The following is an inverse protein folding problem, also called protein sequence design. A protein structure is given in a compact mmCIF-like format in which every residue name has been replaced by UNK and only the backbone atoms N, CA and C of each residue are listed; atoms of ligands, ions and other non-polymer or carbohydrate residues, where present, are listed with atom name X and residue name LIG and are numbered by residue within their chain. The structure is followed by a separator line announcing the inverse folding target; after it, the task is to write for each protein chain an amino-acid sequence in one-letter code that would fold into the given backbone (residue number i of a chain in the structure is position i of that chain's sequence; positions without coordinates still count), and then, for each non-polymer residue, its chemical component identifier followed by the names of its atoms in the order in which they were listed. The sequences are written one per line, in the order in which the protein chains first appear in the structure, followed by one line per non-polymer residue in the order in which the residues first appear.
data_IF_088583883930
#
_entry.id   IF_088583883930
#
_cell.length_a   1.000
_cell.length_b   1.000
_cell.length_c   1.000
_cell.angle_alpha   90.00
_cell.angle_beta   90.00
_cell.angle_gamma   90.00
#
_symmetry.space_group_name_H-M   'P 1'
#
loop_
_entity.id
_entity.type
_entity.pdbx_description
1 polymer ?
#
# COMPACT_ATOMS: atom_id res chain seq x y z
N UNK A 1 14.53 -8.55 12.78
CA UNK A 1 14.43 -7.96 13.45
C UNK A 1 13.91 -9.57 14.84
N UNK A 2 14.38 -9.39 16.48
CA UNK A 2 14.42 -10.02 17.55
C UNK A 2 13.52 -9.68 18.45
N UNK A 3 13.18 -10.63 19.22
CA UNK A 3 12.14 -10.25 20.50
C UNK A 3 10.87 -9.94 20.41
N UNK A 4 9.91 -9.71 21.40
CA UNK A 4 8.75 -9.31 21.51
C UNK A 4 8.22 -8.23 21.28
N UNK A 5 7.24 -7.84 20.57
CA UNK A 5 6.31 -6.91 20.63
C UNK A 5 5.50 -6.29 21.50
N UNK A 6 6.10 -4.82 21.80
CA UNK A 6 5.80 -3.89 23.24
C UNK A 6 3.58 -4.08 23.52
N UNK A 7 3.27 -4.33 22.54
CA UNK A 7 1.58 -4.34 23.17
C UNK A 7 1.09 -6.04 22.50
N UNK A 8 1.87 -6.88 21.88
CA UNK A 8 1.49 -7.86 21.61
C UNK A 8 2.44 -8.86 22.50
N UNK A 9 2.01 -9.66 22.98
CA UNK A 9 3.14 -11.19 23.71
C UNK A 9 3.07 -12.11 22.94
N UNK A 10 3.72 -11.89 21.93
CA UNK A 10 4.20 -12.56 20.75
C UNK A 10 5.41 -12.00 20.28
N UNK A 11 6.38 -13.46 20.18
CA UNK A 11 7.76 -13.62 19.59
C UNK A 11 8.00 -13.08 17.95
N UNK A 12 8.56 -12.67 17.49
CA UNK A 12 8.62 -12.12 16.12
C UNK A 12 8.91 -13.32 15.13
N UNK A 13 9.97 -14.50 15.61
CA UNK A 13 10.41 -15.27 15.24
C UNK A 13 9.07 -16.29 14.66
N UNK A 14 8.34 -16.38 15.50
CA UNK A 14 6.85 -17.00 15.73
C UNK A 14 5.98 -16.84 14.47
N UNK A 15 6.20 -15.33 14.57
CA UNK A 15 4.82 -14.65 13.52
C UNK A 15 5.69 -15.15 11.89
N UNK A 16 7.24 -15.15 11.89
CA UNK A 16 7.93 -14.89 10.77
C UNK A 16 8.06 -16.70 9.79
N UNK A 17 7.77 -17.19 11.16
CA UNK A 17 7.91 -18.91 10.42
C UNK A 17 6.30 -19.65 10.19
N UNK A 18 5.49 -18.67 11.13
CA UNK A 18 4.44 -19.09 10.53
C UNK A 18 3.32 -18.62 9.31
N UNK A 19 3.71 -16.76 9.75
CA UNK A 19 3.44 -16.36 7.94
C UNK A 19 4.39 -16.84 6.78
N UNK A 20 5.83 -17.51 6.95
CA UNK A 20 6.08 -17.79 5.73
C UNK A 20 5.91 -19.07 5.14
N UNK A 21 5.55 -20.15 6.25
CA UNK A 21 5.13 -21.34 5.77
C UNK A 21 3.89 -21.97 6.04
N UNK A 22 3.15 -21.19 6.23
CA UNK A 22 1.56 -21.80 6.70
C UNK A 22 0.89 -21.03 5.60
N UNK A 23 0.82 -19.37 6.37
CA UNK A 23 -0.11 -18.28 5.38
C UNK A 23 0.60 -17.89 4.19
N UNK A 24 1.76 -17.28 3.51
CA UNK A 24 1.92 -17.43 2.58
C UNK A 24 1.63 -17.99 1.30
N UNK A 25 2.15 -19.15 0.85
CA UNK A 25 2.13 -20.29 0.13
C UNK A 25 0.44 -19.94 -0.45
N UNK A 26 -0.36 -19.68 1.25
CA UNK A 26 -2.27 -19.97 0.81
C UNK A 26 -2.59 -18.84 0.20
N UNK A 27 -2.25 -17.88 0.73
CA UNK A 27 -2.93 -16.19 0.20
C UNK A 27 -1.96 -15.88 -1.22
N UNK A 28 -0.75 -16.32 -1.32
CA UNK A 28 -0.26 -16.23 -3.10
C UNK A 28 -1.12 -16.97 -3.64
N UNK A 29 -1.68 -18.19 -3.56
CA UNK A 29 -2.59 -19.06 -4.43
C UNK A 29 -3.00 -17.97 -4.52
N UNK A 30 -4.33 -17.78 -3.32
CA UNK A 30 -5.47 -17.27 -3.46
C UNK A 30 -6.13 -16.35 -4.18
N UNK A 31 -4.65 -15.27 -3.81
CA UNK A 31 -4.32 -14.17 -5.16
C UNK A 31 -4.38 -13.87 -6.88
N UNK A 32 -4.32 -15.20 -7.21
CA UNK A 32 -4.10 -15.38 -8.19
C UNK A 32 -5.43 -15.88 -8.50
N UNK A 33 -6.35 -15.94 -8.09
CA UNK A 33 -7.66 -16.93 -8.55
C UNK A 33 -8.61 -15.47 -8.93
N UNK A 34 -9.42 -15.70 -9.67
CA UNK A 34 -10.00 -14.58 -10.54
C UNK A 34 -10.86 -13.95 -9.71
N UNK A 35 -11.19 -14.40 -8.55
CA UNK A 35 -12.46 -13.74 -7.50
C UNK A 35 -11.69 -12.30 -6.82
N UNK A 36 -10.06 -12.70 -6.52
CA UNK A 36 -9.44 -12.07 -5.73
C UNK A 36 -8.46 -11.29 -6.50
N UNK A 37 -7.94 -11.35 -7.47
CA UNK A 37 -7.16 -10.62 -8.72
C UNK A 37 -7.98 -9.93 -9.08
N UNK A 38 -9.24 -9.24 -9.46
CA UNK A 38 -9.53 -8.01 -10.13
C UNK A 38 -9.90 -7.42 -8.49
N UNK A 39 -9.72 -5.84 -8.88
CA UNK A 39 -10.13 -5.04 -7.65
C UNK A 39 -11.44 -4.22 -8.27
N UNK A 40 -12.52 -4.26 -8.29
CA UNK A 40 -13.48 -2.49 -8.86
C UNK A 40 -12.88 -1.49 -7.94
N UNK A 41 -12.82 -0.12 -8.73
CA UNK A 41 -12.45 0.94 -8.28
C UNK A 41 -13.03 2.29 -9.41
N UNK A 42 -12.85 3.37 -8.19
CA UNK A 42 -12.63 4.36 -9.07
C UNK A 42 -11.92 4.99 -9.46
N UNK A 43 -10.81 5.16 -9.90
CA UNK A 43 -9.84 5.88 -10.04
C UNK A 43 -9.93 7.69 -10.53
N UNK A 44 -10.96 7.93 -11.24
CA UNK A 44 -11.23 8.90 -11.78
C UNK A 44 -12.29 9.64 -10.66
N UNK A 45 -12.21 9.96 -9.36
CA UNK A 45 -12.84 10.30 -8.23
C UNK A 45 -12.36 11.98 -8.10
N UNK A 46 -12.67 13.15 -8.39
CA UNK A 46 -11.91 14.45 -8.18
C UNK A 46 -11.92 14.45 -6.49
N UNK A 47 -10.40 15.29 -6.85
CA UNK A 47 -10.69 15.38 -4.88
C UNK A 47 -11.02 16.52 -4.30
N UNK A 48 -11.74 16.21 -3.11
CA UNK A 48 -13.19 16.95 -2.92
C UNK A 48 -12.53 17.88 -1.66
N UNK A 49 -11.36 17.97 -1.64
CA UNK A 49 -10.44 18.79 -0.98
C UNK A 49 -9.99 19.95 -1.58
N UNK A 50 -8.83 19.76 -2.65
CA UNK A 50 -8.34 20.95 -3.79
C UNK A 50 -8.43 20.40 -5.49
N UNK A 51 -8.51 21.16 -6.16
CA UNK A 51 -8.37 20.97 -7.26
C UNK A 51 -7.15 20.32 -7.85
N UNK A 52 -7.51 18.87 -8.48
CA UNK A 52 -5.83 18.15 -8.57
C UNK A 52 -6.12 17.84 -10.09
N UNK A 53 -4.65 18.44 -11.03
CA UNK A 53 -4.89 18.70 -12.65
C UNK A 53 -4.19 17.28 -13.22
N UNK A 54 -4.35 15.93 -12.23
CA UNK A 54 -3.52 14.86 -12.68
C UNK A 54 -2.03 15.49 -13.38
N UNK A 55 -1.51 16.43 -12.53
CA UNK A 55 -0.24 16.88 -13.35
C UNK A 55 0.58 16.77 -12.07
N UNK A 56 1.20 15.93 -11.31
CA UNK A 56 2.35 16.45 -10.50
C UNK A 56 3.42 17.07 -10.79
N UNK A 57 2.98 18.44 -11.15
CA UNK A 57 3.99 19.32 -11.68
C UNK A 57 4.24 20.44 -10.26
N UNK A 58 3.55 20.58 -9.43
CA UNK A 58 3.76 21.09 -8.56
C UNK A 58 4.94 20.94 -7.25
N UNK A 59 5.47 22.02 -7.07
CA UNK A 59 6.64 21.58 -6.24
C UNK A 59 6.47 21.12 -4.97
N UNK A 60 4.99 21.19 -4.55
CA UNK A 60 4.76 20.55 -3.05
C UNK A 60 4.81 18.97 -3.50
N UNK A 61 4.46 18.02 -4.13
CA UNK A 61 4.87 16.19 -4.59
C UNK A 61 6.24 16.55 -4.09
N UNK A 62 7.31 17.61 -3.88
CA UNK A 62 8.49 17.64 -3.16
C UNK A 62 8.39 18.17 -2.12
N UNK A 63 8.93 17.43 -0.99
CA UNK A 63 9.17 18.24 0.47
C UNK A 63 10.61 19.23 0.30
N UNK A 64 9.97 20.25 -0.32
CA UNK A 64 11.00 21.62 -0.03
C UNK A 64 11.33 21.67 1.88
N UNK A 65 12.45 21.85 2.11
CA UNK A 65 12.88 22.10 3.82
C UNK A 65 12.55 23.06 4.10
N UNK A 66 11.49 23.06 5.17
CA UNK A 66 10.95 24.65 5.47
C UNK A 66 12.16 25.66 5.97
N UNK A 67 12.07 26.85 5.92
CA UNK A 67 12.77 27.45 6.80
C UNK A 67 12.62 27.48 8.29
N UNK A 68 13.47 27.38 8.99
CA UNK A 68 13.14 27.57 10.43
C UNK A 68 12.39 28.61 11.24
N UNK A 69 11.92 29.55 10.51
CA UNK A 69 11.38 30.90 10.85
C UNK A 69 9.55 30.12 10.80
N UNK A 70 9.33 29.29 9.65
CA UNK A 70 8.20 28.99 9.46
C UNK A 70 7.60 27.53 10.45
N UNK A 71 8.83 27.30 11.20
CA UNK A 71 8.33 26.14 12.12
C UNK A 71 7.88 26.62 13.26
N UNK A 72 7.03 25.99 13.72
CA UNK A 72 6.50 26.44 15.26
C UNK A 72 7.26 25.80 16.23
N UNK A 73 7.70 27.26 17.20
CA UNK A 73 8.83 27.22 18.79
C UNK A 73 9.19 25.87 18.57
N UNK A 74 7.83 24.73 19.35
CA UNK A 74 7.77 22.96 19.47
C UNK A 74 8.66 22.32 18.40
N UNK A 75 8.53 22.83 17.50
CA UNK A 75 8.90 21.40 16.37
C UNK A 75 10.17 21.53 15.67
N UNK A 76 11.03 22.74 16.46
CA UNK A 76 12.45 23.23 15.77
C UNK A 76 13.16 21.50 16.27
N UNK A 77 14.08 21.14 15.55
CA UNK A 77 14.66 20.31 16.13
C UNK A 77 16.16 21.21 15.86
N UNK A 78 17.42 20.68 16.98
CA UNK A 78 18.02 21.45 17.40
C UNK A 78 19.24 21.46 16.14
N UNK A 79 19.60 22.92 16.15
CA UNK A 79 21.11 23.26 15.69
C UNK A 79 22.13 21.95 14.77
N UNK A 80 21.58 21.75 13.91
CA UNK A 80 22.40 21.07 12.73
C UNK A 80 21.17 20.61 11.80
N UNK A 81 21.49 21.26 10.72
CA UNK A 81 21.66 21.12 9.10
C UNK A 81 21.79 21.96 7.89
N UNK A 82 23.28 22.55 7.89
CA UNK A 82 23.93 22.99 6.74
C UNK A 82 23.41 22.74 5.37
N UNK A 83 22.51 23.57 4.49
CA UNK A 83 22.01 22.83 3.44
C UNK A 83 22.60 24.14 2.09
N UNK A 84 23.50 23.24 1.26
CA UNK A 84 24.19 23.98 0.30
C UNK A 84 23.58 23.94 -1.20
N UNK A 85 23.40 25.50 -1.39
CA UNK A 85 22.29 25.53 -2.90
C UNK A 85 22.98 25.44 -3.96
N UNK A 86 23.26 23.93 -3.92
CA UNK A 86 23.97 23.46 -5.84
C UNK A 86 23.25 21.97 -5.92
N UNK A 87 21.44 22.48 -5.91
CA UNK A 87 20.89 21.54 -6.03
C UNK A 87 19.90 21.68 -7.76
N UNK A 88 20.00 22.78 -8.07
CA UNK A 88 18.71 23.47 -9.25
C UNK A 88 19.74 22.67 -10.50
N UNK A 89 19.46 21.44 -10.95
CA UNK A 89 19.70 20.90 -12.60
C UNK A 89 18.48 20.29 -12.73
N UNK A 90 18.45 20.32 -14.20
CA UNK A 90 17.65 20.04 -15.16
C UNK A 90 17.61 18.30 -15.34
N UNK A 91 17.87 17.49 -13.93
CA UNK A 91 17.28 16.14 -13.84
C UNK A 91 16.49 15.82 -13.19
N UNK A 92 15.89 16.69 -12.34
CA UNK A 92 14.29 16.97 -12.03
C UNK A 92 13.27 16.79 -12.83
N UNK A 93 13.46 17.54 -13.96
CA UNK A 93 12.55 17.48 -15.24
C UNK A 93 12.24 15.92 -15.69
N UNK A 94 13.51 14.97 -15.68
CA UNK A 94 13.17 14.28 -16.56
C UNK A 94 12.72 12.47 -15.51
N UNK A 95 13.28 13.52 -14.17
CA UNK A 95 13.32 12.27 -13.18
C UNK A 95 11.14 12.11 -12.88
N UNK A 96 10.50 13.38 -13.53
CA UNK A 96 9.20 13.90 -12.58
C UNK A 96 8.26 13.00 -13.85
N UNK A 97 8.86 12.94 -15.35
CA UNK A 97 8.12 12.64 -16.23
C UNK A 97 8.42 10.81 -16.20
N UNK A 98 9.06 10.65 -15.43
CA UNK A 98 9.63 9.29 -15.31
C UNK A 98 8.48 8.77 -14.07
N UNK A 99 8.28 9.27 -13.35
CA UNK A 99 7.29 9.14 -11.99
C UNK A 99 5.91 8.91 -12.09
N UNK A 100 5.37 9.81 -13.45
CA UNK A 100 4.24 9.66 -14.30
C UNK A 100 3.72 8.40 -15.17
N UNK A 101 5.07 8.47 -16.11
CA UNK A 101 5.11 6.36 -16.44
C UNK A 101 4.91 5.26 -15.41
N UNK A 102 5.95 5.48 -14.35
CA UNK A 102 5.65 4.22 -13.04
C UNK A 102 4.51 4.13 -12.45
N UNK A 103 3.86 5.42 -12.29
CA UNK A 103 2.11 5.29 -11.27
C UNK A 103 1.53 5.29 -12.09
N UNK A 104 1.38 5.06 -13.75
CA UNK A 104 0.33 4.84 -14.39
C UNK A 104 -0.16 2.96 -14.01
N UNK A 105 -1.92 3.37 -14.25
CA UNK A 105 -2.47 2.05 -13.85
C UNK A 105 -2.38 1.39 -15.47
N UNK A 106 -2.31 0.18 -15.68
CA UNK A 106 -2.19 -0.90 -16.38
C UNK A 106 -3.61 -1.74 -16.81
N UNK A 107 -4.63 -0.91 -17.20
CA UNK A 107 -6.16 -0.94 -17.40
C UNK A 107 -6.48 -1.72 -18.47
N UNK A 108 -5.31 -2.83 -18.65
CA UNK A 108 -5.34 -4.12 -20.12
C UNK A 108 -6.40 -5.03 -19.63
N UNK A 109 -7.80 -5.10 -20.07
CA UNK A 109 -8.42 -6.51 -19.58
C UNK A 109 -8.84 -7.25 -21.23
N UNK A 110 -9.11 -8.62 -20.85
CA UNK A 110 -9.43 -9.55 -21.65
C UNK A 110 -10.75 -9.24 -22.31
N UNK A 111 -11.33 -9.34 -23.33
CA UNK A 111 -12.62 -9.47 -23.96
C UNK A 111 -13.55 -10.35 -22.98
N UNK A 112 -13.03 -11.76 -22.50
CA UNK A 112 -13.25 -12.49 -21.92
C UNK A 112 -13.76 -12.29 -20.53
N UNK A 113 -12.59 -11.57 -19.42
CA UNK A 113 -12.84 -10.81 -18.46
C UNK A 113 -14.14 -9.44 -18.41
N UNK A 114 -14.10 -9.25 -19.18
CA UNK A 114 -15.08 -7.64 -19.51
C UNK A 114 -16.31 -8.67 -19.44
N UNK A 115 -16.57 -9.58 -20.02
CA UNK A 115 -17.92 -10.41 -20.21
C UNK A 115 -18.31 -11.23 -18.68
N UNK A 116 -17.38 -11.68 -18.01
CA UNK A 116 -17.36 -12.45 -17.24
C UNK A 116 -17.61 -11.46 -15.98
N UNK A 117 -17.10 -10.04 -16.27
CA UNK A 117 -17.79 -9.03 -14.99
C UNK A 117 -19.22 -8.44 -15.38
N UNK A 118 -19.71 -8.73 -16.53
CA UNK A 118 -21.42 -8.13 -17.01
C UNK A 118 -21.89 -9.43 -15.73
N UNK A 119 -21.42 -11.12 -16.25
CA UNK A 119 -21.78 -11.77 -15.57
C UNK A 119 -21.92 -11.77 -13.66
N UNK A 120 -20.98 -11.44 -13.19
CA UNK A 120 -20.53 -11.24 -12.12
C UNK A 120 -21.78 -10.12 -11.03
N UNK A 121 -21.49 -9.15 -11.83
CA UNK A 121 -22.69 -7.75 -11.64
C UNK A 121 -24.22 -8.31 -11.73
N UNK A 122 -24.67 -9.34 -12.40
CA UNK A 122 -25.63 -9.59 -12.56
C UNK A 122 -25.84 -10.81 -11.52
N UNK A 123 -25.28 -11.11 -10.95
CA UNK A 123 -25.11 -12.35 -9.72
C UNK A 123 -25.79 -11.61 -8.29
N UNK A 124 -24.56 -10.79 -7.84
CA UNK A 124 -24.39 -9.65 -6.90
C UNK A 124 -25.50 -9.27 -6.94
N UNK A 125 -26.26 -8.31 -8.29
CA UNK A 125 -27.26 -7.39 -8.23
C UNK A 125 -28.58 -8.34 -7.74
N UNK A 126 -28.34 -9.66 -7.82
CA UNK A 126 -29.71 -10.55 -7.77
C UNK A 126 -29.57 -10.64 -6.15
N UNK A 127 -28.08 -11.09 -5.03
CA UNK A 127 -28.45 -10.69 -4.04
C UNK A 127 -28.66 -9.87 -3.43
N UNK A 128 -29.32 -9.96 -2.14
CA UNK A 128 -29.88 -9.33 -0.79
C UNK A 128 -28.93 -8.73 -0.19
N UNK A 129 -28.23 -7.66 -0.85
CA UNK A 129 -27.10 -6.88 -0.14
C UNK A 129 -27.51 -5.03 0.88
N UNK A 130 -27.65 -5.89 1.96
CA UNK A 130 -28.30 -4.15 2.75
C UNK A 130 -27.05 -3.19 2.95
N UNK A 131 -25.77 -3.72 2.55
CA UNK A 131 -24.99 -2.29 3.11
C UNK A 131 -24.30 -2.60 1.97
N UNK A 132 -24.12 -1.03 1.09
CA UNK A 132 -23.50 -0.84 -0.29
C UNK A 132 -22.79 0.18 0.26
N UNK A 133 -21.22 0.36 -0.43
CA UNK A 133 -20.28 0.96 -0.65
C UNK A 133 -20.56 1.79 -1.70
N UNK A 134 -20.52 3.57 -1.15
CA UNK A 134 -20.94 4.31 -2.55
C UNK A 134 -20.28 4.72 -3.71
N UNK A 135 -18.80 3.96 -3.85
CA UNK A 135 -18.08 4.11 -4.37
C UNK A 135 -18.32 2.47 -5.66
N UNK A 136 -18.83 1.66 -5.24
CA UNK A 136 -19.18 0.31 -6.31
C UNK A 136 -20.46 0.70 -7.29
N UNK A 137 -20.79 1.64 -7.25
CA UNK A 137 -21.94 1.89 -8.29
C UNK A 137 -21.78 3.17 -8.92
N UNK A 138 -20.39 3.81 -8.75
CA UNK A 138 -19.95 4.65 -9.49
C UNK A 138 -19.61 4.34 -11.28
N UNK A 139 -20.22 4.48 -11.96
CA UNK A 139 -20.46 4.23 -13.75
C UNK A 139 -19.07 4.63 -14.20
N UNK A 140 -18.32 5.01 -13.24
CA UNK A 140 -16.69 5.63 -13.37
C UNK A 140 -15.77 4.33 -13.09
N UNK A 141 -16.50 3.62 -11.95
CA UNK A 141 -15.37 2.47 -11.68
C UNK A 141 -15.19 1.24 -12.46
N UNK A 142 -14.23 0.72 -12.38
CA UNK A 142 -14.00 -0.19 -13.15
C UNK A 142 -12.61 -1.27 -12.98
N UNK A 143 -12.74 -2.15 -13.56
CA UNK A 143 -12.15 -3.57 -12.66
C UNK A 143 -10.29 -3.34 -13.51
N UNK A 144 -9.86 -3.36 -12.21
CA UNK A 144 -8.41 -3.54 -12.13
C UNK A 144 -7.48 -4.96 -12.07
N UNK A 145 -6.75 -5.33 -13.24
CA UNK A 145 -6.02 -6.52 -12.12
C UNK A 145 -5.20 -6.47 -11.96
N UNK A 146 -4.89 -6.92 -10.42
CA UNK A 146 -3.94 -6.84 -9.81
C UNK A 146 -2.44 -6.98 -10.07
N UNK A 147 -2.58 -8.23 -10.63
CA UNK A 147 -1.14 -9.05 -11.41
C UNK A 147 -0.71 -8.00 -12.27
N UNK A 148 -1.19 -7.72 -13.17
CA UNK A 148 -0.31 -6.49 -13.83
C UNK A 148 -0.10 -5.09 -13.31
N UNK A 149 -0.57 -4.72 -12.48
CA UNK A 149 -0.45 -3.80 -11.37
C UNK A 149 0.42 -3.80 -9.77
N UNK A 150 1.08 -4.95 -10.06
CA UNK A 150 1.74 -5.03 -8.55
C UNK A 150 2.12 -3.77 -7.54
N UNK A 151 2.09 -3.60 -6.47
CA UNK A 151 2.88 -2.23 -5.55
C UNK A 151 4.27 -2.22 -5.79
N UNK A 152 4.75 -1.23 -6.96
CA UNK A 152 5.91 -1.02 -7.42
C UNK A 152 6.21 0.57 -6.90
N UNK A 153 7.76 0.81 -7.68
CA UNK A 153 7.96 2.27 -7.44
C UNK A 153 6.99 3.13 -8.35
N UNK A 154 6.19 4.10 -7.34
CA UNK A 154 5.40 4.93 -7.63
C UNK A 154 5.82 6.64 -6.59
N UNK A 155 6.27 7.43 -6.81
CA UNK A 155 6.50 8.39 -6.27
C UNK A 155 5.02 9.12 -5.82
N UNK A 156 4.17 8.24 -5.19
CA UNK A 156 3.13 8.89 -4.56
C UNK A 156 3.46 9.26 -2.77
N UNK A 157 3.09 10.53 -2.49
CA UNK A 157 3.37 11.29 -1.18
C UNK A 157 2.43 10.92 -0.42
N UNK A 158 2.46 10.35 0.97
CA UNK A 158 1.53 10.26 1.72
C UNK A 158 1.92 11.58 2.66
N UNK A 159 0.98 12.32 2.97
CA UNK A 159 1.36 13.49 4.21
C UNK A 159 2.05 13.37 5.74
N UNK A 160 2.89 13.52 5.76
CA UNK A 160 3.12 13.66 6.75
C UNK A 160 2.48 13.92 8.21
N UNK A 161 1.88 13.27 9.31
CA UNK A 161 0.93 13.58 10.46
C UNK A 161 1.89 13.69 11.77
N UNK A 162 2.09 14.88 12.17
CA UNK A 162 2.63 14.84 13.50
C UNK A 162 1.30 15.15 14.88
N UNK A 163 1.48 13.58 15.23
CA UNK A 163 1.09 13.83 16.63
C UNK A 163 1.81 13.94 17.95
N UNK A 164 1.58 14.89 18.91
CA UNK A 164 2.15 14.66 19.88
C UNK A 164 0.94 14.75 21.19
N UNK A 165 0.72 13.47 21.76
CA UNK A 165 0.29 13.43 23.27
C UNK A 165 -1.14 12.28 22.67
N UNK A 166 -2.05 11.68 23.94
CA UNK A 166 -2.96 11.45 23.69
C UNK A 166 -3.32 10.30 23.47
N UNK A 167 -4.63 9.45 23.49
CA UNK A 167 -5.92 8.83 24.41
C UNK A 167 -5.08 7.08 23.11
N UNK A 168 -5.85 5.68 23.79
CA UNK A 168 -5.57 4.30 23.01
C UNK A 168 -5.91 4.47 21.56
N UNK A 169 -6.63 5.04 21.01
CA UNK A 169 -7.57 4.96 19.93
C UNK A 169 -6.78 5.56 18.34
N UNK A 170 -5.83 6.87 19.39
CA UNK A 170 -4.80 7.59 18.56
C UNK A 170 -3.91 6.47 18.24
N UNK A 171 -3.67 5.76 19.67
CA UNK A 171 -2.09 5.14 19.28
C UNK A 171 -2.34 3.95 18.51
N UNK A 172 -3.40 3.18 18.43
CA UNK A 172 -3.66 1.82 17.81
C UNK A 172 -3.70 2.62 16.23
N UNK A 173 -4.78 3.78 16.14
CA UNK A 173 -5.12 4.15 14.40
C UNK A 173 -3.67 4.42 14.14
N UNK A 174 -2.51 5.46 14.54
CA UNK A 174 -1.04 5.38 14.08
C UNK A 174 -0.10 4.69 14.30
N UNK A 175 -0.18 3.65 15.00
CA UNK A 175 0.53 1.73 14.51
C UNK A 175 -0.35 1.58 13.11
N UNK A 176 -1.64 1.23 13.14
CA UNK A 176 -1.92 1.05 11.58
C UNK A 176 -1.41 1.43 10.53
N UNK A 177 -1.73 3.18 10.58
CA UNK A 177 -1.44 3.87 9.14
C UNK A 177 0.46 3.63 8.90
N UNK A 178 1.07 3.51 10.65
CA UNK A 178 2.33 3.56 10.59
C UNK A 178 2.88 2.23 9.82
N UNK A 179 2.43 1.01 10.36
CA UNK A 179 2.44 0.13 9.88
C UNK A 179 2.10 -0.13 8.50
N UNK A 180 1.16 0.16 7.78
CA UNK A 180 0.76 0.43 6.50
C UNK A 180 1.99 0.78 5.40
N UNK A 181 2.60 2.41 5.96
CA UNK A 181 3.78 3.09 5.02
C UNK A 181 4.81 2.18 5.48
N UNK A 182 5.36 1.39 6.53
CA UNK A 182 6.23 0.75 6.39
C UNK A 182 6.01 -0.59 5.13
N UNK A 183 4.63 -1.01 4.98
CA UNK A 183 4.29 -2.06 4.24
C UNK A 183 4.81 -1.70 3.03
N UNK A 184 4.41 -0.65 2.60
CA UNK A 184 4.64 -0.04 1.36
C UNK A 184 6.20 0.47 0.79
N UNK A 185 6.59 0.99 1.83
CA UNK A 185 8.12 1.56 1.68
C UNK A 185 9.02 0.23 1.82
N UNK A 186 8.54 -1.16 2.41
CA UNK A 186 9.32 -2.39 2.07
C UNK A 186 8.78 -3.03 1.00
N UNK A 187 7.87 -2.71 0.36
CA UNK A 187 7.80 -3.28 -1.34
C UNK A 187 8.35 -2.61 -1.75
N UNK A 188 8.51 -1.32 -2.13
CA UNK A 188 9.47 -0.36 -2.98
C UNK A 188 10.88 -0.75 -2.50
N UNK A 189 11.36 -1.10 -1.43
CA UNK A 189 12.73 -1.28 -0.72
C UNK A 189 13.32 -2.93 -1.80
N UNK A 190 12.53 -3.92 -1.86
CA UNK A 190 12.06 -5.28 -2.29
C UNK A 190 12.11 -5.52 -3.58
N UNK A 191 11.33 -4.04 -4.53
CA UNK A 191 10.79 -4.17 -6.31
C UNK A 191 11.51 -3.02 -6.51
N UNK A 192 12.92 -2.56 -6.00
CA UNK A 192 13.41 -0.93 -7.00
C UNK A 192 13.74 -1.33 -8.04
N UNK A 193 13.72 0.17 -9.06
CA UNK A 193 14.32 0.13 -10.04
C UNK A 193 15.71 0.18 -9.74
N UNK A 194 16.15 -0.78 -10.25
CA UNK A 194 18.00 -0.63 -10.13
C UNK A 194 18.42 -0.07 -11.15
N UNK A 195 17.87 -0.56 -12.59
CA UNK A 195 18.57 0.15 -13.68
C UNK A 195 17.57 0.03 -14.83
N UNK A 196 17.40 1.45 -15.55
CA UNK A 196 16.71 1.71 -17.03
C UNK A 196 17.64 1.58 -18.13
N UNK A 197 18.31 0.34 -18.81
CA UNK A 197 18.73 0.54 -19.73
C UNK A 197 18.05 0.39 -21.31
N UNK A 198 18.37 0.84 -22.37
CA UNK A 198 17.93 0.53 -23.35
C UNK A 198 17.47 -0.74 -23.70
N UNK A 199 16.94 -1.37 -23.09
CA UNK A 199 15.99 -2.59 -22.73
C UNK A 199 15.08 -2.82 -22.09
N UNK A 200 15.20 -4.35 -21.41
CA UNK A 200 14.12 -4.32 -20.22
C UNK A 200 14.46 -3.69 -19.06
N UNK A 201 13.95 -3.21 -17.83
CA UNK A 201 13.82 -2.66 -16.83
C UNK A 201 14.44 -3.52 -15.75
N UNK A 202 15.76 -3.61 -14.86
CA UNK A 202 15.86 -4.24 -13.96
C UNK A 202 15.44 -3.99 -12.72
N UNK A 203 14.63 -4.64 -12.18
CA UNK A 203 13.72 -4.55 -10.99
C UNK A 203 14.46 -5.42 -10.05
N UNK A 204 14.73 -5.25 -8.55
CA UNK A 204 14.96 -5.98 -7.30
C UNK A 204 15.09 -5.26 -6.49
N UNK A 205 16.36 -5.92 -5.10
CA UNK A 205 16.11 -5.10 -3.78
C UNK A 205 17.57 -4.30 -3.87
N UNK A 206 17.17 -2.86 -3.28
CA UNK A 206 18.26 -2.24 -2.89
C UNK A 206 18.22 -1.75 -1.53
N UNK A 207 18.88 -2.58 -0.64
CA UNK A 207 19.55 -2.90 0.13
C UNK A 207 19.60 -1.29 0.95
N UNK A 208 20.42 -0.68 -0.01
CA UNK A 208 20.69 1.06 0.12
C UNK A 208 19.48 1.87 0.86
N UNK A 209 18.32 1.67 0.03
CA UNK A 209 17.00 2.50 0.02
C UNK A 209 16.68 2.03 1.54
N UNK A 210 16.91 0.60 1.71
CA UNK A 210 16.28 -0.45 3.09
C UNK A 210 17.00 0.48 4.00
N UNK A 211 18.12 0.17 4.15
CA UNK A 211 18.98 0.80 5.62
C UNK A 211 18.58 2.46 5.48
N UNK A 212 18.53 3.12 4.59
CA UNK A 212 18.43 4.60 4.90
C UNK A 212 17.00 4.82 5.58
N UNK A 213 15.92 3.51 5.08
CA UNK A 213 14.47 4.08 5.74
C UNK A 213 14.26 3.24 6.99
N UNK A 214 15.38 2.08 6.94
CA UNK A 214 14.76 1.62 8.14
C UNK A 214 16.20 0.79 9.55
N UNK A 215 17.16 1.21 8.87
CA UNK A 215 18.49 0.64 9.81
C UNK A 215 18.55 1.94 11.22
N UNK A 216 18.94 1.43 12.48
CA UNK A 216 18.58 2.05 13.71
C UNK A 216 19.55 3.45 13.56
N UNK A 217 21.13 3.03 13.20
CA UNK A 217 21.53 4.33 12.79
C UNK A 217 21.31 5.50 12.52
N UNK A 218 20.68 5.18 10.85
CA UNK A 218 20.60 6.26 9.73
C UNK A 218 19.05 6.89 10.36
N UNK A 219 18.26 6.20 11.26
CA UNK A 219 17.26 6.56 11.22
C UNK A 219 16.60 7.06 12.81
N UNK A 220 17.63 6.69 13.77
CA UNK A 220 17.56 6.98 15.14
C UNK A 220 17.20 6.10 15.81
N UNK A 221 16.56 5.02 15.18
CA UNK A 221 15.77 4.16 15.89
C UNK A 221 14.72 3.78 15.51
N UNK A 222 13.89 5.00 14.82
CA UNK A 222 12.84 4.85 14.09
C UNK A 222 12.59 3.63 13.06
N UNK A 223 13.49 3.58 12.72
CA UNK A 223 13.32 2.76 11.71
C UNK A 223 12.54 0.69 12.21
N UNK A 224 13.14 0.52 13.23
CA UNK A 224 12.93 -0.65 13.77
C UNK A 224 11.23 -0.51 14.53
N UNK A 225 11.48 0.93 15.07
CA UNK A 225 9.70 0.93 15.25
C UNK A 225 8.74 0.73 13.97
N UNK A 226 8.85 1.08 13.13
CA UNK A 226 8.48 1.30 11.80
C UNK A 226 7.93 -0.36 11.70
N UNK A 227 9.26 -0.81 11.78
CA UNK A 227 8.78 -2.49 11.94
C UNK A 227 7.84 -3.23 12.33
N UNK A 228 7.96 -2.95 14.03
CA UNK A 228 7.38 -3.41 14.99
C UNK A 228 6.05 -3.03 14.51
N UNK A 229 5.39 -2.10 13.87
CA UNK A 229 3.98 -1.26 13.61
C UNK A 229 3.44 -1.95 12.54
N UNK A 230 4.55 -2.43 11.36
CA UNK A 230 4.15 -3.57 10.09
C UNK A 230 4.08 -4.91 11.09
N UNK A 231 4.52 -5.61 11.90
CA UNK A 231 4.02 -6.75 12.40
C UNK A 231 2.67 -6.49 13.31
N UNK A 232 2.61 -5.16 13.89
CA UNK A 232 0.93 -5.03 14.65
C UNK A 232 -0.19 -5.13 13.47
N UNK A 233 0.19 -4.33 12.34
CA UNK A 233 -0.64 -4.39 11.57
C UNK A 233 -1.16 -5.71 10.88
N UNK A 234 -0.06 -6.77 10.47
CA UNK A 234 -0.51 -7.87 10.05
C UNK A 234 -1.15 -8.54 11.54
N UNK A 235 -0.72 -8.54 12.73
CA UNK A 235 -1.82 -9.47 13.57
C UNK A 235 -3.10 -8.58 13.56
N UNK A 236 -3.45 -7.54 13.53
CA UNK A 236 -4.96 -6.87 13.35
C UNK A 236 -5.40 -7.83 12.61
N UNK A 237 -4.99 -7.47 11.07
CA UNK A 237 -5.58 -8.30 9.71
C UNK A 237 -5.78 -9.58 9.98
N UNK A 238 -4.65 -10.55 10.68
CA UNK A 238 -4.81 -11.80 11.00
C UNK A 238 -5.68 -12.18 11.94
N UNK A 239 -5.87 -11.42 12.92
CA UNK A 239 -7.24 -11.68 13.67
C UNK A 239 -8.36 -11.20 13.30
N UNK A 240 -8.49 -10.47 12.34
CA UNK A 240 -9.76 -9.86 11.72
C UNK A 240 -10.23 -11.20 10.73
N UNK A 241 -9.28 -11.71 10.15
CA UNK A 241 -9.82 -12.94 9.11
C UNK A 241 -10.09 -13.92 10.08
N UNK A 242 -9.26 -14.29 11.36
CA UNK A 242 -9.69 -15.33 12.28
C UNK A 242 -11.38 -15.30 12.60
N UNK A 243 -11.51 -14.03 12.82
CA UNK A 243 -13.16 -13.27 13.63
C UNK A 243 -13.70 -13.69 12.43
N UNK A 244 -13.77 -13.62 11.60
CA UNK A 244 -14.34 -13.28 10.04
C UNK A 244 -15.01 -14.63 9.55
N UNK A 245 -13.99 -15.68 9.86
CA UNK A 245 -13.53 -17.20 9.19
C UNK A 245 -15.34 -17.85 9.37
N UNK A 246 -15.79 -17.67 10.65
CA UNK A 246 -17.06 -18.13 10.58
C UNK A 246 -18.21 -18.35 9.59
N UNK A 247 -18.32 -16.95 9.19
CA UNK A 247 -19.10 -16.26 8.36
C UNK A 247 -19.27 -16.85 6.63
N UNK A 248 -17.66 -17.26 6.86
CA UNK A 248 -17.38 -17.74 5.16
C UNK A 248 -17.43 -19.44 5.99
N UNK A 249 -17.67 -20.06 7.26
CA UNK A 249 -18.05 -21.38 7.12
C UNK A 249 -19.53 -21.61 7.01
N UNK A 250 -20.20 -20.73 8.05
CA UNK A 250 -21.90 -20.86 7.97
C UNK A 250 -22.80 -20.31 7.33
N UNK A 251 -22.02 -19.15 6.15
CA UNK A 251 -22.83 -18.86 4.85
C UNK A 251 -22.62 -19.42 4.10
N UNK A 252 -23.43 -19.68 3.00
CA UNK A 252 -22.98 -20.16 1.51
C UNK A 252 -22.71 -18.85 0.50
N UNK A 253 -21.68 -18.22 0.99
CA UNK A 253 -21.26 -17.27 0.58
C UNK A 253 -20.17 -17.75 -0.57
N UNK A 254 -20.97 -17.56 -1.47
CA UNK A 254 -20.89 -18.25 -3.22
C UNK A 254 -20.07 -17.03 -4.22
N UNK A 255 -18.43 -17.73 -4.03
CA UNK A 255 -17.13 -16.58 -4.41
C UNK A 255 -17.61 -17.13 -6.05
N UNK A 256 -18.51 -16.25 -6.38
CA UNK A 256 -18.80 -16.22 -8.14
C UNK A 256 -17.81 -15.95 -8.80
N UNK A 257 -17.47 -16.28 -10.03
CA UNK A 257 -16.70 -16.12 -11.13
C UNK A 257 -17.18 -16.55 -12.43
N UNK A 258 -17.99 -17.57 -12.37
CA UNK A 258 -18.80 -18.04 -13.39
C UNK A 258 -17.92 -18.93 -13.82
N UNK A 259 -16.65 -19.22 -12.99
CA UNK A 259 -16.19 -20.58 -13.35
C UNK A 259 -16.36 -21.97 -11.82
N UNK A 260 -17.51 -22.68 -11.96
CA UNK A 260 -17.90 -23.57 -11.15
C UNK A 260 -16.85 -24.16 -10.44
N UNK A 261 -15.87 -24.77 -11.42
CA UNK A 261 -14.34 -25.45 -10.93
C UNK A 261 -13.87 -25.16 -9.63
N UNK A 262 -13.69 -23.28 -10.23
CA UNK A 262 -13.02 -22.73 -9.26
C UNK A 262 -13.30 -22.44 -7.98
N UNK A 263 -14.49 -21.66 -8.50
CA UNK A 263 -15.18 -21.45 -7.15
C UNK A 263 -15.75 -22.00 -6.11
N UNK A 264 -15.55 -23.70 -6.22
CA UNK A 264 -15.80 -24.50 -5.46
C UNK A 264 -14.41 -25.16 -4.65
N UNK A 265 -13.03 -24.69 -5.43
CA UNK A 265 -11.75 -24.85 -4.61
C UNK A 265 -11.25 -23.60 -3.77
N UNK A 266 -12.10 -23.01 -3.86
CA UNK A 266 -12.08 -20.88 -3.20
C UNK A 266 -12.26 -21.24 -1.88
#
# INVERSE_FOLDING_TARGET
LTGVLDDCLCDIESIDDFNTFKIFPKIQKLQERDYFRYYKVNLKRPCPFWADDGHCSIKDCHVEPCPESKIPVGIKAGSSNKYSKAANNSKELEDCEQANKLGAVNSTLSNQSKEAFIDWARYDDSQDHFCELDDERSPDAQYVDLLLNPELFSLGSVCRFSWTGLCLEKRVFYKLISGLHASINLHLCANYLLEETWGKPRWGPNVKEFTRRFDPAETKGEGPRRLKNLYFLYLIELRALSKVAPYFERAVVDLYTGNGHEDAES
#
